data_IF_706919473782
#
_entry.id   IF_706919473782
#
_cell.length_a   1.000
_cell.length_b   1.000
_cell.length_c   1.000
_cell.angle_alpha   90.00
_cell.angle_beta   90.00
_cell.angle_gamma   90.00
#
_symmetry.space_group_name_H-M   'P 1'
#
loop_
_entity.id
_entity.type
_entity.pdbx_description
1 polymer ?
#
# COMPACT_ATOMS: atom_id res chain seq x y z
N UNK A 1 -66.69 -25.23 -0.89
CA UNK A 1 -66.92 -24.99 -1.96
C UNK A 1 -66.72 -23.58 -1.86
N UNK A 2 -66.08 -23.18 -2.98
CA UNK A 2 -66.29 -21.94 -4.28
C UNK A 2 -64.90 -22.37 -5.11
N UNK A 3 -66.10 -22.47 -6.53
CA UNK A 3 -65.45 -22.43 -7.78
C UNK A 3 -65.03 -21.33 -8.53
N UNK A 4 -64.03 -21.18 -8.80
CA UNK A 4 -63.10 -20.26 -9.59
C UNK A 4 -62.89 -21.04 -10.83
N UNK A 5 -62.89 -20.55 -11.99
CA UNK A 5 -62.90 -20.68 -13.51
C UNK A 5 -61.19 -20.67 -13.96
N UNK A 6 -61.01 -20.97 -15.13
CA UNK A 6 -59.83 -21.02 -15.47
C UNK A 6 -59.99 -19.80 -16.47
N UNK A 7 -59.49 -18.72 -16.98
CA UNK A 7 -59.14 -17.79 -17.99
C UNK A 7 -57.73 -18.02 -18.50
N UNK A 8 -57.93 -18.59 -20.04
CA UNK A 8 -56.63 -18.70 -20.65
C UNK A 8 -56.85 -17.35 -21.36
N UNK A 9 -56.26 -16.70 -20.84
CA UNK A 9 -55.64 -15.18 -22.09
C UNK A 9 -54.25 -15.74 -23.03
N UNK A 10 -54.67 -15.36 -23.83
CA UNK A 10 -53.85 -15.44 -25.44
C UNK A 10 -52.83 -14.44 -25.16
N UNK A 11 -51.73 -14.45 -25.42
CA UNK A 11 -50.52 -13.44 -25.61
C UNK A 11 -50.32 -13.40 -26.97
N UNK A 12 -51.01 -12.29 -27.38
CA UNK A 12 -50.68 -11.47 -29.07
C UNK A 12 -49.54 -11.19 -28.47
N UNK A 13 -47.90 -11.34 -29.17
CA UNK A 13 -46.58 -11.20 -29.41
C UNK A 13 -47.08 -10.14 -30.98
N UNK A 14 -46.92 -9.03 -29.94
CA UNK A 14 -46.80 -7.65 -31.31
C UNK A 14 -45.33 -7.38 -30.90
N UNK A 15 -44.63 -8.03 -31.97
CA UNK A 15 -42.94 -7.45 -32.48
C UNK A 15 -42.60 -6.29 -32.74
N UNK A 16 -42.69 -5.30 -32.20
CA UNK A 16 -42.37 -3.66 -31.94
C UNK A 16 -40.42 -3.97 -32.33
N UNK A 17 -40.02 -3.18 -33.93
CA UNK A 17 -38.81 -3.07 -34.21
C UNK A 17 -38.55 -2.08 -33.35
N UNK A 18 -37.25 -2.55 -32.70
CA UNK A 18 -36.05 -1.79 -31.86
C UNK A 18 -35.37 -0.97 -33.09
N UNK A 19 -35.44 0.49 -33.09
CA UNK A 19 -34.69 1.14 -34.22
C UNK A 19 -33.30 1.29 -33.18
N UNK A 20 -32.16 0.69 -33.80
CA UNK A 20 -31.18 0.71 -32.92
C UNK A 20 -30.77 2.61 -33.26
N UNK A 21 -30.97 2.95 -32.28
CA UNK A 21 -29.99 4.32 -32.07
C UNK A 21 -28.54 4.34 -32.27
N UNK A 22 -28.01 5.01 -33.50
CA UNK A 22 -26.56 5.07 -33.53
C UNK A 22 -25.98 5.68 -32.19
N UNK A 23 -25.71 5.63 -31.19
CA UNK A 23 -24.81 6.15 -30.36
C UNK A 23 -23.82 7.03 -31.15
N UNK A 24 -24.11 8.27 -30.89
CA UNK A 24 -23.06 9.50 -31.32
C UNK A 24 -21.28 9.21 -30.70
N UNK A 25 -20.28 9.83 -31.71
CA UNK A 25 -18.86 9.35 -31.28
C UNK A 25 -19.22 10.07 -29.83
N UNK A 26 -18.61 9.78 -28.46
CA UNK A 26 -18.29 10.62 -27.50
C UNK A 26 -17.69 11.35 -27.41
N UNK A 27 -17.50 12.57 -26.97
CA UNK A 27 -16.49 13.90 -27.16
C UNK A 27 -15.68 13.41 -26.27
N UNK A 28 -14.61 14.14 -27.05
CA UNK A 28 -13.02 13.42 -26.83
C UNK A 28 -13.00 13.95 -25.51
N UNK A 29 -11.74 13.28 -24.62
CA UNK A 29 -11.76 13.82 -23.07
C UNK A 29 -11.02 15.47 -23.48
N UNK A 30 -11.43 16.19 -22.33
CA UNK A 30 -10.42 17.33 -22.44
C UNK A 30 -9.09 16.98 -22.44
N UNK A 31 -8.28 17.73 -23.08
CA UNK A 31 -6.45 17.91 -23.10
C UNK A 31 -6.14 17.67 -21.88
N UNK A 32 -5.08 16.99 -21.57
CA UNK A 32 -4.58 17.18 -20.13
C UNK A 32 -4.00 18.30 -20.01
N UNK A 33 -3.57 19.19 -18.70
CA UNK A 33 -3.82 20.06 -18.64
C UNK A 33 -1.57 20.20 -18.20
N UNK A 34 -1.06 21.47 -18.98
CA UNK A 34 0.00 21.67 -19.77
C UNK A 34 0.82 21.63 -17.62
N UNK A 35 1.65 20.90 -17.62
CA UNK A 35 2.54 20.84 -16.47
C UNK A 35 4.08 21.83 -16.84
N UNK A 36 4.63 22.48 -15.58
CA UNK A 36 5.87 23.02 -15.69
C UNK A 36 6.99 21.87 -16.07
N UNK A 37 7.91 22.15 -15.54
CA UNK A 37 9.02 20.88 -15.82
C UNK A 37 9.41 20.73 -14.26
N UNK A 38 8.95 21.07 -13.45
CA UNK A 38 8.95 20.41 -12.64
C UNK A 38 8.58 19.76 -11.77
N UNK A 39 6.72 20.02 -12.04
CA UNK A 39 5.65 19.25 -11.74
C UNK A 39 5.70 17.73 -13.21
N UNK A 40 6.18 18.07 -14.23
CA UNK A 40 6.71 16.74 -14.67
C UNK A 40 7.37 15.92 -14.25
N UNK A 41 8.80 16.37 -13.99
CA UNK A 41 9.76 15.88 -12.97
C UNK A 41 9.19 14.83 -11.75
N UNK A 42 8.23 16.16 -11.22
CA UNK A 42 7.49 15.29 -10.04
C UNK A 42 6.14 13.89 -10.05
N UNK A 43 5.82 14.40 -10.97
CA UNK A 43 4.74 13.18 -12.00
C UNK A 43 5.55 12.17 -11.84
N UNK A 44 6.93 12.32 -13.03
CA UNK A 44 7.55 10.72 -13.60
C UNK A 44 7.86 10.25 -12.40
N UNK A 45 8.52 10.74 -11.17
CA UNK A 45 8.95 10.30 -9.48
C UNK A 45 7.09 9.31 -9.01
N UNK A 46 6.21 10.29 -9.45
CA UNK A 46 5.36 9.64 -8.72
C UNK A 46 5.14 8.22 -9.38
N UNK A 47 5.03 8.31 -10.48
CA UNK A 47 4.43 7.81 -11.69
C UNK A 47 5.61 5.89 -11.27
N UNK A 48 6.67 6.54 -11.07
CA UNK A 48 8.04 5.16 -10.55
C UNK A 48 7.87 4.96 -10.13
N UNK A 49 7.53 5.45 -8.66
CA UNK A 49 6.92 5.09 -7.15
C UNK A 49 6.04 4.33 -6.96
N UNK A 50 5.15 4.36 -7.93
CA UNK A 50 3.90 4.03 -8.05
C UNK A 50 4.09 2.02 -8.59
N UNK A 51 5.12 2.22 -9.66
CA UNK A 51 5.76 0.93 -10.21
C UNK A 51 6.17 0.21 -9.39
N UNK A 52 7.44 0.90 -8.82
CA UNK A 52 7.96 0.04 -7.70
C UNK A 52 6.96 -0.72 -6.97
N UNK A 53 6.05 0.46 -6.46
CA UNK A 53 5.56 -0.54 -5.05
C UNK A 53 4.99 -1.58 -5.57
N UNK A 54 4.11 -1.24 -6.84
CA UNK A 54 3.42 -2.71 -7.20
C UNK A 54 4.26 -3.60 -7.07
N UNK A 55 5.48 -3.52 -7.70
CA UNK A 55 6.22 -4.61 -8.08
C UNK A 55 7.10 -5.62 -6.94
N UNK A 56 7.32 -4.49 -5.77
CA UNK A 56 7.27 -4.81 -4.49
C UNK A 56 6.57 -5.68 -3.58
N UNK A 57 5.29 -5.43 -4.05
CA UNK A 57 4.11 -5.94 -3.65
C UNK A 57 3.55 -7.46 -4.63
N UNK A 58 4.16 -7.54 -5.50
CA UNK A 58 4.44 -8.85 -5.83
C UNK A 58 5.19 -9.65 -5.78
N UNK A 59 6.55 -9.15 -4.92
CA UNK A 59 7.89 -9.72 -4.85
C UNK A 59 8.56 -9.54 -5.81
N UNK A 60 8.90 -9.11 -6.75
CA UNK A 60 9.71 -9.23 -8.03
C UNK A 60 11.41 -8.69 -7.63
N UNK A 61 11.88 -9.05 -7.20
CA UNK A 61 13.15 -9.33 -6.56
C UNK A 61 14.05 -7.94 -7.37
N UNK A 62 13.82 -7.39 -8.16
CA UNK A 62 14.40 -6.20 -8.66
C UNK A 62 13.73 -4.87 -8.35
N UNK A 63 12.70 -5.19 -7.65
CA UNK A 63 12.21 -3.98 -7.15
C UNK A 63 12.58 -4.31 -5.43
N UNK A 64 13.00 -5.21 -4.74
CA UNK A 64 12.91 -5.50 -3.54
C UNK A 64 14.58 -4.55 -2.85
N UNK A 65 14.76 -4.41 -4.19
CA UNK A 65 16.49 -3.77 -3.96
C UNK A 65 16.21 -2.16 -3.91
N UNK A 66 14.97 -1.90 -4.05
CA UNK A 66 14.60 -0.33 -3.98
C UNK A 66 14.24 -0.27 -2.24
N UNK A 67 14.27 1.21 -1.48
CA UNK A 67 13.49 1.28 -0.39
C UNK A 67 12.01 0.83 -0.33
N UNK A 68 11.42 0.56 1.10
CA UNK A 68 10.13 0.58 0.58
C UNK A 68 9.21 1.74 0.26
N UNK A 69 8.22 1.46 -0.95
CA UNK A 69 7.52 2.63 -1.51
C UNK A 69 6.11 2.94 -1.37
N UNK A 70 5.67 1.88 -1.10
CA UNK A 70 3.88 1.75 -0.65
C UNK A 70 3.25 2.87 0.10
N UNK A 71 4.05 3.47 1.33
CA UNK A 71 4.01 5.00 2.04
C UNK A 71 4.62 5.95 1.32
N UNK A 72 6.01 6.09 1.19
CA UNK A 72 6.66 7.19 1.15
C UNK A 72 6.16 7.53 -0.51
N UNK A 73 6.01 6.80 -1.26
CA UNK A 73 6.01 6.93 -2.92
C UNK A 73 4.42 7.61 -3.17
N UNK A 74 3.38 7.04 -2.00
CA UNK A 74 2.19 7.71 -1.80
C UNK A 74 1.97 9.00 -1.12
N UNK A 75 2.55 9.37 -0.32
CA UNK A 75 3.10 10.56 0.37
C UNK A 75 3.47 11.49 -0.53
N UNK A 76 4.27 10.91 -1.34
CA UNK A 76 5.39 11.76 -2.18
C UNK A 76 4.04 12.56 -3.65
N UNK A 77 3.73 11.63 -4.12
CA UNK A 77 2.14 11.63 -5.34
C UNK A 77 1.58 12.53 -4.09
N UNK A 78 0.90 12.74 -3.16
CA UNK A 78 -0.35 13.13 -2.32
C UNK A 78 0.70 14.63 -2.12
N UNK A 79 1.70 14.98 -1.86
CA UNK A 79 2.30 16.40 -1.32
C UNK A 79 2.25 17.37 -3.08
N UNK A 80 3.27 16.13 -4.20
CA UNK A 80 2.55 16.75 -5.33
C UNK A 80 1.04 16.88 -5.77
N UNK A 81 -0.06 16.23 -5.99
CA UNK A 81 -1.41 16.58 -6.04
C UNK A 81 -1.67 17.72 -5.61
N UNK A 82 -1.51 18.21 -3.97
CA UNK A 82 -2.09 19.31 -3.39
C UNK A 82 -1.59 20.17 -4.27
N UNK A 83 0.15 20.27 -4.37
CA UNK A 83 0.88 21.61 -4.62
C UNK A 83 0.38 22.19 -6.20
N UNK A 84 0.01 20.96 -7.01
CA UNK A 84 -0.69 20.95 -8.31
C UNK A 84 -2.01 21.42 -8.27
N UNK A 85 -2.66 21.16 -7.75
CA UNK A 85 -4.32 21.87 -7.62
C UNK A 85 -4.46 22.98 -7.01
N UNK A 86 -3.64 23.72 -6.58
CA UNK A 86 -3.38 24.71 -6.07
C UNK A 86 -2.88 25.94 -7.14
N UNK A 87 -1.93 25.31 -7.55
CA UNK A 87 -1.59 26.28 -8.51
C UNK A 87 -1.97 26.01 -9.81
N UNK A 88 -2.77 25.17 -10.30
CA UNK A 88 -3.47 25.05 -11.75
C UNK A 88 -4.46 25.38 -11.85
N UNK A 89 -5.64 24.61 -10.32
CA UNK A 89 -7.15 24.74 -10.50
C UNK A 89 -7.56 23.26 -10.84
N UNK A 90 -6.78 22.54 -11.07
CA UNK A 90 -7.07 21.20 -11.81
C UNK A 90 -7.68 20.53 -10.80
N UNK A 91 -8.59 19.46 -10.77
CA UNK A 91 -9.40 19.03 -9.84
C UNK A 91 -8.63 17.31 -9.52
N UNK A 92 -8.59 17.17 -7.98
CA UNK A 92 -7.91 15.43 -7.79
C UNK A 92 -8.14 14.45 -8.73
N UNK A 93 -8.90 14.17 -9.68
CA UNK A 93 -9.31 13.41 -10.44
C UNK A 93 -8.69 13.43 -11.76
N UNK A 94 -8.49 14.61 -12.13
CA UNK A 94 -7.14 14.91 -13.33
C UNK A 94 -5.81 15.32 -13.01
N UNK A 95 -5.69 14.89 -11.63
CA UNK A 95 -4.01 14.47 -10.96
C UNK A 95 -4.23 12.75 -10.89
N UNK A 96 -5.12 12.33 -10.54
CA UNK A 96 -5.52 10.85 -11.35
C UNK A 96 -4.92 10.34 -12.17
N UNK A 97 -5.76 10.57 -13.34
CA UNK A 97 -5.58 10.57 -14.69
C UNK A 97 -3.98 11.29 -15.08
N UNK A 98 -3.70 12.26 -14.77
CA UNK A 98 -1.78 12.37 -14.74
C UNK A 98 -1.06 11.64 -14.71
N UNK A 99 -1.41 10.46 -13.66
CA UNK A 99 -0.63 9.61 -12.97
C UNK A 99 -0.21 8.85 -13.66
N UNK A 100 -1.74 7.87 -13.99
CA UNK A 100 -2.29 6.49 -14.98
C UNK A 100 -1.80 6.88 -16.35
N UNK A 101 -1.51 7.96 -16.62
CA UNK A 101 -0.89 8.23 -18.33
C UNK A 101 0.53 8.40 -18.24
N UNK A 102 0.99 8.46 -17.14
CA UNK A 102 2.55 8.60 -16.88
C UNK A 102 2.98 7.40 -16.93
N UNK A 103 2.44 6.89 -15.77
CA UNK A 103 2.58 4.67 -15.70
C UNK A 103 2.68 4.35 -17.13
N UNK A 104 1.30 4.74 -17.86
CA UNK A 104 1.17 3.95 -19.10
C UNK A 104 2.78 4.24 -19.71
N UNK A 105 2.94 5.65 -20.10
CA UNK A 105 4.21 5.85 -20.95
C UNK A 105 5.35 5.53 -20.41
N UNK A 106 6.04 5.08 -19.06
CA UNK A 106 6.91 4.47 -18.48
C UNK A 106 6.75 2.99 -18.82
N UNK A 107 5.68 2.27 -18.73
CA UNK A 107 5.47 0.81 -18.96
C UNK A 107 6.00 0.34 -20.62
N UNK A 108 5.10 1.57 -21.34
CA UNK A 108 5.40 1.72 -23.01
C UNK A 108 6.62 1.63 -23.33
N UNK A 109 7.74 2.79 -22.50
CA UNK A 109 8.99 3.06 -22.71
C UNK A 109 10.20 2.23 -21.84
N UNK A 110 9.84 1.33 -21.33
CA UNK A 110 10.20 0.29 -21.17
C UNK A 110 9.88 -1.33 -21.97
N UNK A 111 8.73 -1.53 -22.42
CA UNK A 111 8.42 -2.19 -23.50
C UNK A 111 9.35 -2.12 -24.28
N UNK A 112 9.54 -0.73 -25.08
CA UNK A 112 9.79 -0.19 -26.10
C UNK A 112 11.44 -0.53 -26.86
N UNK A 113 12.23 -0.57 -25.09
CA UNK A 113 13.31 -0.46 -25.11
C UNK A 113 13.85 -2.44 -25.24
N UNK A 114 12.77 -2.72 -24.81
CA UNK A 114 13.40 -4.57 -23.62
C UNK A 114 13.87 -4.81 -22.95
N UNK A 115 14.18 -3.82 -22.62
CA UNK A 115 14.89 -3.80 -20.94
C UNK A 115 14.09 -3.15 -20.22
N UNK A 116 12.81 -3.40 -19.52
CA UNK A 116 11.91 -3.05 -17.89
C UNK A 116 12.75 -2.57 -16.88
N UNK A 117 13.26 -3.86 -16.39
CA UNK A 117 14.04 -3.66 -15.19
C UNK A 117 15.45 -2.37 -15.40
N UNK A 118 15.97 -2.33 -16.06
CA UNK A 118 17.06 -1.21 -16.58
C UNK A 118 16.73 0.03 -16.88
N UNK A 119 15.57 0.10 -17.44
CA UNK A 119 14.59 1.25 -17.42
C UNK A 119 14.24 1.83 -16.12
N UNK A 120 13.57 1.02 -15.71
CA UNK A 120 12.95 1.17 -14.07
C UNK A 120 14.03 2.02 -13.22
N UNK A 121 15.23 1.35 -13.28
CA UNK A 121 16.17 1.57 -12.24
C UNK A 121 16.61 2.92 -12.85
N UNK A 122 16.83 2.96 -14.22
CA UNK A 122 17.28 4.41 -14.88
C UNK A 122 16.41 5.50 -14.48
N UNK A 123 15.17 5.31 -14.53
CA UNK A 123 14.03 6.48 -13.91
C UNK A 123 14.27 6.54 -12.30
N UNK A 124 14.13 5.54 -11.79
CA UNK A 124 14.03 5.84 -10.07
C UNK A 124 15.02 6.25 -9.37
N UNK A 125 16.36 6.12 -10.11
CA UNK A 125 18.01 6.25 -9.78
C UNK A 125 17.76 7.88 -9.07
N UNK A 126 17.33 8.94 -10.08
CA UNK A 126 17.20 10.28 -9.90
C UNK A 126 16.31 10.80 -8.72
N UNK A 127 15.44 10.09 -8.61
CA UNK A 127 13.86 10.17 -7.90
C UNK A 127 14.09 10.37 -6.51
N UNK A 128 15.11 9.03 -5.79
CA UNK A 128 15.15 8.58 -4.44
C UNK A 128 15.33 9.98 -3.72
N UNK A 129 16.53 10.27 -4.16
CA UNK A 129 16.89 12.18 -3.92
C UNK A 129 15.54 12.74 -3.22
N UNK A 130 14.98 12.84 -4.40
CA UNK A 130 13.67 14.06 -4.45
C UNK A 130 12.48 13.23 -3.32
N UNK A 131 12.43 11.84 -3.35
CA UNK A 131 11.64 11.39 -2.33
C UNK A 131 12.57 11.55 -0.85
N UNK A 132 13.77 11.59 -0.77
CA UNK A 132 14.04 12.08 0.48
C UNK A 132 13.93 12.85 1.16
N UNK A 133 14.15 14.20 0.12
CA UNK A 133 14.24 15.75 0.43
C UNK A 133 12.33 16.05 0.66
N UNK A 134 11.84 14.90 0.06
CA UNK A 134 10.12 15.64 0.67
C UNK A 134 9.93 15.18 1.80
N UNK A 135 9.72 13.79 1.17
CA UNK A 135 8.98 12.67 2.44
C UNK A 135 10.38 11.52 3.04
N UNK A 136 10.76 12.08 4.38
CA UNK A 136 11.79 11.47 5.52
C UNK A 136 11.77 9.64 5.07
N UNK A 137 12.92 9.78 5.38
CA UNK A 137 12.94 7.97 5.61
C UNK A 137 12.10 7.40 6.87
N UNK A 138 11.37 6.29 6.26
CA UNK A 138 11.15 5.27 7.83
C UNK A 138 11.62 5.15 8.93
N UNK A 139 10.92 5.53 9.91
CA UNK A 139 11.53 5.49 11.15
C UNK A 139 12.38 3.76 11.32
N UNK A 140 13.57 3.40 11.96
CA UNK A 140 13.78 2.25 12.22
C UNK A 140 12.77 1.63 13.72
N UNK A 141 12.12 1.03 13.74
CA UNK A 141 11.40 0.41 15.23
C UNK A 141 12.30 -0.19 15.96
N UNK A 142 12.07 -0.08 17.31
CA UNK A 142 12.64 -0.89 17.98
C UNK A 142 12.05 -1.88 18.54
N UNK A 143 12.90 -3.49 19.13
CA UNK A 143 12.22 -4.73 19.23
C UNK A 143 11.27 -4.69 20.01
N UNK A 144 10.98 -3.97 20.64
CA UNK A 144 9.77 -3.79 21.74
C UNK A 144 8.68 -3.11 20.63
N UNK A 145 8.57 -2.30 19.77
CA UNK A 145 7.63 -1.43 18.94
C UNK A 145 7.44 -2.35 18.25
N UNK A 146 8.46 -3.44 17.35
CA UNK A 146 8.13 -4.52 16.62
C UNK A 146 7.10 -5.49 17.22
N UNK A 147 7.15 -5.95 18.37
CA UNK A 147 6.50 -7.00 19.32
C UNK A 147 5.04 -6.59 19.19
N UNK A 148 4.95 -5.14 19.50
CA UNK A 148 4.10 -4.17 19.85
C UNK A 148 2.76 -4.32 18.27
N UNK A 149 3.43 -3.88 17.39
CA UNK A 149 3.17 -3.68 15.81
C UNK A 149 2.70 -5.06 15.46
N UNK A 150 3.34 -6.30 15.63
CA UNK A 150 3.21 -7.49 15.22
C UNK A 150 2.01 -7.70 15.59
N UNK A 151 2.04 -7.65 16.94
CA UNK A 151 0.92 -8.13 17.70
C UNK A 151 -0.61 -7.51 17.30
N UNK A 152 -0.32 -6.35 17.54
CA UNK A 152 -1.32 -5.19 16.96
C UNK A 152 -2.05 -5.95 14.92
N UNK A 153 -0.85 -5.66 14.55
CA UNK A 153 -1.56 -6.22 13.24
C UNK A 153 -2.00 -8.07 12.91
N UNK A 154 -1.69 -8.62 14.07
CA UNK A 154 -2.35 -10.10 14.26
C UNK A 154 -3.87 -9.59 14.77
N UNK A 155 -4.00 -8.83 15.85
CA UNK A 155 -5.56 -8.82 16.06
C UNK A 155 -6.20 -8.20 15.56
N UNK A 156 -5.62 -7.23 14.42
CA UNK A 156 -6.68 -6.70 13.23
C UNK A 156 -6.76 -7.94 12.47
N UNK A 157 -6.05 -8.78 11.64
CA UNK A 157 -6.54 -9.41 10.91
C UNK A 157 -7.40 -10.83 11.34
N UNK A 158 -6.61 -10.92 12.63
CA UNK A 158 -7.79 -11.90 13.46
C UNK A 158 -9.25 -11.83 13.28
N UNK A 159 -9.38 -10.45 13.70
CA UNK A 159 -10.22 -10.02 14.07
C UNK A 159 -11.34 -10.36 12.94
N UNK A 160 -10.56 -9.73 11.38
CA UNK A 160 -11.40 -9.77 10.66
C UNK A 160 -11.81 -11.43 10.04
N UNK A 161 -10.60 -12.24 9.76
CA UNK A 161 -10.68 -13.37 9.24
C UNK A 161 -10.74 -14.72 9.93
N UNK A 162 -10.40 -14.69 11.22
CA UNK A 162 -10.53 -15.65 12.43
C UNK A 162 -8.75 -16.76 11.95
N UNK A 163 -8.71 -17.89 12.38
CA UNK A 163 -7.51 -18.32 12.37
C UNK A 163 -7.54 -19.19 11.07
N UNK A 164 -8.40 -19.10 10.22
CA UNK A 164 -8.78 -20.03 9.09
C UNK A 164 -8.15 -19.17 8.00
N UNK A 165 -7.81 -17.92 7.98
CA UNK A 165 -6.60 -16.95 6.74
C UNK A 165 -5.15 -17.11 7.05
N UNK A 166 -4.50 -17.21 5.85
CA UNK A 166 -3.55 -17.66 6.59
C UNK A 166 -2.46 -16.61 6.95
N UNK A 167 -2.55 -15.55 6.59
CA UNK A 167 -2.27 -13.93 7.26
C UNK A 167 -2.16 -14.06 8.80
N UNK A 168 -3.62 -14.29 9.75
CA UNK A 168 -3.21 -14.56 10.53
C UNK A 168 -2.66 -15.65 11.16
N UNK A 169 -1.76 -16.63 10.90
CA UNK A 169 -1.51 -17.60 11.40
C UNK A 169 -0.28 -17.04 11.43
N UNK A 170 0.28 -16.64 9.78
CA UNK A 170 1.79 -16.18 9.89
C UNK A 170 2.10 -14.93 11.02
N UNK A 171 1.30 -14.13 10.81
CA UNK A 171 1.24 -12.73 11.56
C UNK A 171 1.00 -13.40 13.16
N UNK A 172 0.71 -14.53 13.55
CA UNK A 172 0.48 -15.07 14.86
C UNK A 172 1.77 -15.57 15.37
N UNK A 173 2.46 -16.35 14.02
CA UNK A 173 3.89 -16.92 14.70
C UNK A 173 4.82 -15.91 14.65
N UNK A 174 4.94 -14.66 13.72
CA UNK A 174 5.55 -13.78 13.90
C UNK A 174 5.68 -12.94 15.28
N UNK A 175 4.49 -12.36 15.73
CA UNK A 175 4.35 -11.73 16.89
C UNK A 175 4.85 -11.93 18.24
N UNK A 176 4.23 -13.96 17.98
CA UNK A 176 4.92 -14.82 19.20
C UNK A 176 6.58 -14.78 19.42
N UNK A 177 7.13 -15.10 18.02
CA UNK A 177 8.42 -14.47 18.32
C UNK A 177 9.29 -13.87 18.30
N UNK A 178 8.68 -12.51 18.00
CA UNK A 178 9.83 -11.37 18.33
C UNK A 178 8.92 -10.58 19.50
N UNK A 179 7.96 -11.05 19.98
CA UNK A 179 7.48 -10.86 21.74
C UNK A 179 8.57 -11.98 22.41
N UNK A 180 8.86 -13.15 22.11
CA UNK A 180 9.34 -13.86 23.32
C UNK A 180 11.43 -13.30 23.59
N UNK A 181 11.53 -13.02 21.77
CA UNK A 181 12.78 -12.13 21.59
C UNK A 181 13.02 -10.70 22.66
N UNK A 182 11.57 -9.82 22.52
CA UNK A 182 11.24 -8.80 23.46
C UNK A 182 11.70 -9.30 25.13
N UNK A 183 10.74 -10.19 25.15
CA UNK A 183 11.07 -10.94 26.67
C UNK A 183 12.19 -11.19 27.29
N UNK A 184 13.23 -11.72 26.26
CA UNK A 184 13.94 -12.16 26.68
C UNK A 184 15.27 -10.96 27.12
N UNK A 185 15.42 -10.19 26.29
CA UNK A 185 16.11 -8.89 26.07
C UNK A 185 15.94 -7.83 26.61
N UNK A 186 14.44 -8.20 27.57
CA UNK A 186 14.29 -7.18 28.80
C UNK A 186 14.98 -8.21 30.11
N UNK A 187 14.69 -9.85 30.63
CA UNK A 187 14.84 -10.54 31.10
C UNK A 187 16.76 -10.03 31.23
N UNK A 188 17.18 -10.00 30.18
CA UNK A 188 18.94 -10.04 30.26
C UNK A 188 19.42 -8.37 30.75
N UNK A 189 18.32 -7.70 30.81
CA UNK A 189 18.28 -6.32 31.99
C UNK A 189 18.18 -6.44 33.04
N UNK A 190 18.14 -7.70 33.37
CA UNK A 190 17.28 -7.83 34.78
C UNK A 190 16.52 -7.42 35.78
N UNK A 191 14.93 -7.13 34.35
CA UNK A 191 13.66 -6.93 35.34
C UNK A 191 13.28 -8.56 35.30
N UNK A 192 12.46 -8.27 36.93
CA UNK A 192 11.77 -9.25 36.83
C UNK A 192 10.73 -9.86 35.61
N UNK A 193 10.08 -11.25 35.95
CA UNK A 193 8.64 -11.23 35.27
C UNK A 193 7.54 -10.27 35.30
N UNK A 194 6.87 -9.83 36.12
CA UNK A 194 6.05 -9.07 36.55
C UNK A 194 6.67 -7.42 35.67
N UNK A 195 7.64 -7.04 35.99
CA UNK A 195 8.34 -5.97 35.38
C UNK A 195 8.22 -6.13 33.46
N UNK A 196 8.38 -7.25 33.06
CA UNK A 196 8.37 -7.64 31.74
C UNK A 196 7.14 -7.35 31.33
N UNK A 197 6.60 -8.06 31.91
CA UNK A 197 4.62 -7.85 31.14
C UNK A 197 4.16 -6.53 31.35
N UNK A 198 4.61 -6.07 32.57
CA UNK A 198 4.17 -4.34 32.61
C UNK A 198 4.98 -3.26 31.03
N UNK A 199 6.26 -3.54 30.79
CA UNK A 199 7.08 -3.13 29.88
C UNK A 199 6.20 -3.58 28.50
N UNK A 200 5.70 -5.07 28.13
CA UNK A 200 5.21 -5.00 26.86
C UNK A 200 3.76 -4.80 26.99
N UNK A 201 3.18 -4.52 27.80
CA UNK A 201 1.89 -4.03 27.80
C UNK A 201 1.58 -2.59 27.21
N UNK A 202 2.40 -2.13 28.54
CA UNK A 202 2.75 -0.24 27.79
C UNK A 202 3.21 -0.04 26.78
N UNK A 203 4.15 -1.19 26.12
CA UNK A 203 4.93 -0.67 24.54
C UNK A 203 3.23 -1.05 23.84
N UNK A 204 2.74 -2.36 23.79
CA UNK A 204 1.55 -2.47 23.14
C UNK A 204 0.59 -1.12 23.25
N UNK A 205 0.33 -1.04 24.20
CA UNK A 205 -0.61 0.03 24.50
C UNK A 205 -0.05 1.76 23.55
N UNK A 206 1.13 2.23 23.97
CA UNK A 206 1.73 3.11 23.49
C UNK A 206 1.69 2.85 21.80
N UNK A 207 1.86 1.96 20.84
CA UNK A 207 1.58 1.46 19.60
C UNK A 207 0.13 1.53 19.20
N UNK A 208 -0.80 0.99 20.22
CA UNK A 208 -2.26 0.57 19.57
C UNK A 208 -2.71 2.39 19.67
N UNK A 209 -2.00 3.49 20.63
CA UNK A 209 -2.27 4.67 20.79
C UNK A 209 -1.81 5.74 19.25
N UNK A 210 -1.01 4.91 19.04
CA UNK A 210 -0.18 5.73 17.60
C UNK A 210 -0.92 5.36 16.22
N UNK A 211 -1.39 3.62 16.41
CA UNK A 211 -1.93 3.32 15.37
C UNK A 211 -3.07 3.67 15.13
N UNK A 212 -4.18 4.71 15.93
CA UNK A 212 -5.37 5.22 15.81
C UNK A 212 -5.11 6.87 15.94
N UNK A 213 -4.06 6.92 16.20
CA UNK A 213 -3.91 8.79 16.28
C UNK A 213 -4.02 9.29 14.76
N UNK A 214 -3.95 10.55 14.86
CA UNK A 214 -4.19 11.32 13.63
C UNK A 214 -3.39 11.75 12.86
N UNK A 215 -2.23 10.74 12.52
CA UNK A 215 -0.92 10.88 11.68
C UNK A 215 -0.65 9.50 11.24
N UNK A 216 0.28 9.54 10.63
CA UNK A 216 0.83 8.62 9.97
C UNK A 216 0.77 7.23 10.44
N UNK A 217 0.43 6.83 11.90
CA UNK A 217 0.10 5.84 12.58
C UNK A 217 1.22 4.94 12.35
N UNK A 218 1.56 3.89 12.83
CA UNK A 218 2.47 2.77 12.66
C UNK A 218 3.00 2.80 11.15
N UNK A 219 2.80 3.24 10.16
CA UNK A 219 3.14 3.66 8.52
C UNK A 219 4.35 4.42 8.75
N UNK A 220 4.56 5.20 9.51
CA UNK A 220 6.07 5.65 9.65
C UNK A 220 7.17 4.95 9.79
N UNK A 221 6.50 3.85 10.55
CA UNK A 221 8.32 2.71 10.70
C UNK A 221 8.52 1.66 9.66
N UNK A 222 9.89 1.46 9.52
CA UNK A 222 9.96 0.30 8.37
C UNK A 222 9.97 -0.94 9.00
N UNK A 223 8.68 -1.74 8.73
CA UNK A 223 8.28 -2.84 9.11
C UNK A 223 9.59 -3.74 8.69
N UNK A 224 10.30 -3.85 7.73
CA UNK A 224 10.89 -4.79 7.43
C UNK A 224 12.28 -5.02 8.73
N UNK A 225 12.62 -4.28 9.55
CA UNK A 225 13.22 -3.96 10.52
C UNK A 225 12.16 -5.41 11.48
N UNK A 226 11.11 -4.60 11.68
CA UNK A 226 10.40 -6.12 12.82
C UNK A 226 10.62 -7.96 11.64
N UNK A 227 10.62 -7.90 10.56
CA UNK A 227 10.74 -9.13 10.28
C UNK A 227 12.54 -9.24 10.01
N UNK A 228 12.92 -8.90 9.98
CA UNK A 228 14.66 -8.86 10.53
C UNK A 228 14.61 -9.27 11.60
N UNK A 229 13.62 -8.58 12.82
CA UNK A 229 13.70 -9.24 14.38
C UNK A 229 13.09 -10.90 14.44
N UNK A 230 12.47 -11.41 13.09
CA UNK A 230 12.09 -12.24 13.40
C UNK A 230 12.97 -13.27 12.75
N UNK A 231 13.63 -13.25 11.75
CA UNK A 231 14.42 -13.78 11.20
C UNK A 231 15.27 -15.34 12.16
N UNK A 232 15.48 -16.00 12.01
CA UNK A 232 16.25 -17.19 13.23
C UNK A 232 17.56 -16.66 12.72
N UNK A 233 17.58 -17.24 14.17
CA UNK A 233 19.21 -16.61 14.44
C UNK A 233 20.01 -17.91 13.45
N UNK A 234 21.12 -17.16 13.40
CA UNK A 234 21.77 -18.08 12.17
C UNK A 234 22.56 -19.46 13.42
N UNK A 235 22.12 -20.52 12.74
CA UNK A 235 22.57 -21.53 13.51
C UNK A 235 23.84 -21.62 14.04
N UNK A 236 24.36 -21.55 15.13
CA UNK A 236 25.01 -21.86 15.90
C UNK A 236 25.35 -23.66 15.45
N UNK A 237 26.20 -24.09 14.57
CA UNK A 237 26.12 -25.56 13.65
C UNK A 237 26.38 -26.28 15.24
N UNK A 238 25.36 -26.96 15.73
CA UNK A 238 25.47 -28.33 16.41
C UNK A 238 26.78 -28.94 16.09
#
# INVERSE_FOLDING_TARGET
>A
MIRFPAVAALFALVATPLAAQAAGPAPAPPPLPELDAEQKAQLTCSAVFAIVASDQARGEEAALRFPPLKVRGREYFVRFGARTIDKTGITRETVKVLLESEVERLQKLAAAVGDPQGTLTRTIAPCLPRLDAEVPPLAKPTLGQCAAILTLAYEEVHAREGMAGPEARDLKILSAVVESRQRKALAAKGLSGDAIDRSVAQEHDRMLKEALGTGPGVEKYDLQTCYEFAKPDEKSHY
#
